data_IF_019117377556
#
_entry.id   IF_019117377556
#
_cell.length_a   1.000
_cell.length_b   1.000
_cell.length_c   1.000
_cell.angle_alpha   90.00
_cell.angle_beta   90.00
_cell.angle_gamma   90.00
#
_symmetry.space_group_name_H-M   'P 1'
#
loop_
_entity.id
_entity.type
_entity.pdbx_description
1 polymer ?
#
# COMPACT_ATOMS: atom_id res chain seq x y z
N UNK A 1 41.38 43.78 32.78
CA UNK A 1 41.17 42.60 33.79
C UNK A 1 40.20 42.38 34.31
N UNK A 2 39.61 41.54 34.16
CA UNK A 2 40.10 40.01 34.16
C UNK A 2 38.62 38.73 33.45
N UNK A 3 38.46 38.30 32.11
CA UNK A 3 39.08 37.12 31.25
C UNK A 3 39.19 35.97 32.92
N UNK A 4 38.06 35.25 32.29
CA UNK A 4 38.63 33.61 32.94
C UNK A 4 37.22 33.03 32.04
N UNK A 5 37.34 32.31 30.91
CA UNK A 5 37.87 31.32 31.20
C UNK A 5 37.56 30.14 31.16
N UNK A 6 36.50 29.34 30.83
CA UNK A 6 35.95 27.68 31.09
C UNK A 6 36.66 26.84 29.94
N UNK A 7 37.60 26.27 30.88
CA UNK A 7 38.52 24.87 29.71
C UNK A 7 39.08 24.28 30.97
N UNK A 8 38.52 22.99 31.58
CA UNK A 8 38.78 21.69 30.64
C UNK A 8 38.45 20.56 31.89
N UNK A 9 37.96 19.61 31.55
CA UNK A 9 37.81 18.26 31.35
C UNK A 9 37.61 17.50 31.96
N UNK A 10 37.23 15.84 32.30
CA UNK A 10 37.26 15.11 32.74
C UNK A 10 36.12 14.62 33.59
N UNK A 11 35.02 13.40 33.67
CA UNK A 11 35.57 12.14 33.33
C UNK A 11 34.79 10.93 32.43
N UNK A 12 34.84 10.45 30.93
CA UNK A 12 34.80 9.80 30.80
C UNK A 12 33.36 8.78 30.66
N UNK A 13 32.85 8.33 29.25
CA UNK A 13 31.83 7.78 28.50
C UNK A 13 32.03 6.71 28.04
N UNK A 14 33.16 6.00 28.47
CA UNK A 14 33.68 4.28 28.11
C UNK A 14 33.82 3.78 29.26
N UNK A 15 31.97 3.02 29.53
CA UNK A 15 32.16 1.82 30.30
C UNK A 15 30.34 1.37 29.94
N UNK A 16 29.94 1.15 28.52
CA UNK A 16 29.01 0.30 28.76
C UNK A 16 28.98 -0.49 27.46
N UNK A 17 29.95 -0.81 26.66
CA UNK A 17 30.84 -1.72 26.09
C UNK A 17 31.49 -2.42 25.90
N UNK A 18 31.54 -3.66 26.80
CA UNK A 18 32.46 -4.27 26.76
C UNK A 18 31.80 -6.04 27.75
N UNK A 19 31.64 -6.92 26.84
CA UNK A 19 31.36 -8.57 27.44
C UNK A 19 30.75 -9.55 26.27
N UNK A 20 31.31 -10.26 26.11
CA UNK A 20 30.65 -11.60 25.55
C UNK A 20 29.54 -11.43 24.16
N UNK A 21 30.16 -11.55 22.67
CA UNK A 21 30.96 -12.18 22.31
C UNK A 21 30.25 -13.88 21.89
N UNK A 22 29.85 -13.56 20.60
CA UNK A 22 29.59 -15.23 19.83
C UNK A 22 28.69 -14.86 18.41
N UNK A 23 29.44 -14.11 17.46
CA UNK A 23 28.84 -14.81 15.99
C UNK A 23 27.53 -14.01 15.91
N UNK A 24 27.76 -12.90 14.67
CA UNK A 24 26.92 -12.91 13.66
C UNK A 24 28.07 -11.47 12.68
N UNK A 25 28.42 -11.90 12.26
CA UNK A 25 29.15 -10.46 10.88
C UNK A 25 28.24 -10.23 10.42
N UNK A 26 27.87 -8.49 11.01
CA UNK A 26 26.89 -7.60 9.85
C UNK A 26 27.53 -7.12 9.12
N UNK A 27 27.41 -6.93 7.75
CA UNK A 27 28.09 -6.15 7.24
C UNK A 27 27.03 -5.08 6.63
N UNK A 28 26.71 -4.17 7.36
CA UNK A 28 26.27 -3.24 7.19
C UNK A 28 26.87 -2.08 5.95
N UNK A 29 26.42 -2.50 4.37
CA UNK A 29 26.38 -1.97 3.35
C UNK A 29 25.55 -0.74 3.12
N UNK A 30 25.95 0.67 3.68
CA UNK A 30 24.84 1.75 2.76
C UNK A 30 25.80 2.94 2.62
N UNK A 31 26.49 2.93 1.54
CA UNK A 31 26.07 3.60 0.61
C UNK A 31 27.31 3.87 -0.49
N UNK A 32 26.72 4.92 -1.61
CA UNK A 32 27.16 4.89 -3.13
C UNK A 32 26.65 3.81 -3.78
N UNK A 33 25.71 3.81 -4.46
CA UNK A 33 24.97 4.66 -5.82
C UNK A 33 24.13 5.79 -6.17
N UNK A 34 25.09 6.66 -6.70
CA UNK A 34 24.26 8.22 -7.02
C UNK A 34 22.75 7.96 -7.60
N UNK A 35 21.61 8.15 -7.03
CA UNK A 35 20.50 8.84 -7.50
C UNK A 35 20.10 10.27 -6.40
N UNK A 36 20.47 11.39 -6.95
CA UNK A 36 19.80 12.29 -6.42
C UNK A 36 18.77 12.50 -6.49
N UNK A 37 17.58 12.66 -5.47
CA UNK A 37 16.49 12.63 -5.74
C UNK A 37 15.31 11.11 -5.40
N UNK A 38 15.73 10.17 -4.99
CA UNK A 38 14.88 9.13 -4.80
C UNK A 38 14.84 8.84 -2.95
N UNK A 39 13.48 9.51 -2.54
CA UNK A 39 13.18 9.32 -1.03
C UNK A 39 12.04 8.30 -0.79
N UNK A 40 12.75 6.98 -1.00
CA UNK A 40 11.15 5.99 -0.73
C UNK A 40 11.04 5.97 0.80
N UNK A 41 9.62 6.72 0.79
CA UNK A 41 9.09 6.74 2.17
C UNK A 41 8.72 5.39 2.41
N UNK A 42 9.27 4.43 2.73
CA UNK A 42 8.84 3.02 3.19
C UNK A 42 7.82 3.31 4.35
N UNK A 43 6.94 4.13 4.82
CA UNK A 43 6.16 4.34 5.74
C UNK A 43 5.99 3.02 6.46
N UNK A 44 6.07 2.23 7.61
CA UNK A 44 5.73 1.29 8.51
C UNK A 44 4.95 0.34 8.09
N UNK A 45 5.05 -0.59 6.96
CA UNK A 45 3.81 -1.51 6.30
C UNK A 45 4.53 -2.95 7.32
N UNK A 46 4.37 -2.82 8.55
CA UNK A 46 4.51 -4.20 9.08
C UNK A 46 3.53 -5.28 8.41
N UNK A 47 3.51 -6.48 7.65
CA UNK A 47 3.55 -7.46 7.90
C UNK A 47 1.59 -7.57 8.39
N UNK A 48 0.84 -7.72 7.46
CA UNK A 48 -0.55 -8.24 8.17
C UNK A 48 -0.64 -10.06 8.48
N UNK A 49 -1.23 -10.26 9.48
CA UNK A 49 -1.48 -11.63 10.32
C UNK A 49 -1.61 -12.40 8.75
N UNK A 50 -0.69 -13.42 8.84
CA UNK A 50 -0.66 -14.69 8.14
C UNK A 50 -2.26 -14.50 7.88
N UNK A 51 -2.60 -14.85 6.06
CA UNK A 51 -3.88 -15.17 5.64
C UNK A 51 -4.67 -16.18 6.42
N UNK A 52 -5.99 -15.95 6.52
CA UNK A 52 -6.77 -16.94 7.36
C UNK A 52 -7.56 -17.75 6.09
N UNK A 53 -8.49 -18.47 6.30
CA UNK A 53 -9.01 -19.51 5.68
C UNK A 53 -9.74 -19.09 4.78
N UNK A 54 -10.47 -17.37 4.48
CA UNK A 54 -10.92 -16.85 3.69
C UNK A 54 -10.15 -16.53 2.96
N UNK A 55 -8.64 -16.28 2.95
CA UNK A 55 -7.50 -15.69 2.05
C UNK A 55 -7.78 -16.85 0.54
N UNK A 56 -8.70 -15.75 -0.60
CA UNK A 56 -8.38 -16.10 -2.21
C UNK A 56 -6.40 -15.85 -2.32
N UNK A 57 -5.79 -17.28 -2.40
CA UNK A 57 -4.61 -17.66 -2.67
C UNK A 57 -4.33 -17.42 -3.84
N UNK A 58 -5.51 -17.01 -4.98
CA UNK A 58 -5.26 -16.98 -6.24
C UNK A 58 -4.20 -15.65 -6.76
N UNK A 59 -4.14 -15.86 -7.87
CA UNK A 59 -3.10 -14.83 -8.11
C UNK A 59 -3.98 -13.29 -8.46
N UNK A 60 -3.06 -12.30 -7.94
CA UNK A 60 -4.19 -11.04 -7.27
C UNK A 60 -3.59 -9.88 -9.14
N UNK A 61 -2.87 -9.55 -10.14
CA UNK A 61 -2.37 -9.38 -11.08
C UNK A 61 -3.23 -9.95 -11.72
N UNK A 62 -4.23 -8.64 -12.27
CA UNK A 62 -5.44 -8.42 -13.98
C UNK A 62 -4.38 -8.56 -15.13
N UNK A 63 -3.87 -10.00 -15.08
CA UNK A 63 -2.88 -10.14 -16.40
C UNK A 63 -2.91 -9.51 -17.45
N UNK A 64 -4.79 -9.18 -18.05
CA UNK A 64 -5.02 -8.71 -18.91
C UNK A 64 -4.82 -7.37 -19.23
N UNK A 65 -5.16 -6.83 -18.29
CA UNK A 65 -5.21 -5.54 -18.36
C UNK A 65 -3.94 -4.75 -18.06
N UNK A 66 -2.63 -5.85 -17.73
CA UNK A 66 -1.46 -5.42 -17.31
C UNK A 66 -0.94 -5.52 -19.25
N UNK A 67 -1.05 -6.74 -19.77
CA UNK A 67 -1.20 -6.57 -21.27
C UNK A 67 -1.33 -5.54 -22.10
N UNK A 68 -2.55 -5.07 -22.11
CA UNK A 68 -3.39 -4.21 -22.58
C UNK A 68 -2.76 -2.74 -22.44
N UNK A 69 -2.03 -2.30 -21.12
CA UNK A 69 -1.39 -1.18 -20.58
C UNK A 69 -0.08 -1.11 -20.91
N UNK A 70 0.76 -2.20 -21.05
CA UNK A 70 2.05 -2.19 -21.34
C UNK A 70 1.78 -2.06 -22.99
N UNK A 71 1.13 -2.61 -23.87
CA UNK A 71 1.16 -2.83 -24.81
C UNK A 71 0.70 -0.92 -25.53
N UNK A 72 -0.64 -0.68 -24.85
CA UNK A 72 -0.67 1.13 -24.86
C UNK A 72 0.84 1.93 -24.52
N UNK A 73 1.99 1.45 -24.11
CA UNK A 73 3.04 2.04 -23.31
C UNK A 73 4.03 2.00 -24.02
N UNK A 74 3.93 1.02 -24.85
CA UNK A 74 5.17 0.40 -25.52
C UNK A 74 6.52 0.03 -25.17
N UNK A 75 6.02 -0.77 -23.58
CA UNK A 75 6.91 -1.28 -23.08
C UNK A 75 7.06 -3.02 -22.99
N UNK A 76 7.99 -3.59 -23.21
CA UNK A 76 8.45 -5.14 -22.98
C UNK A 76 8.19 -5.74 -21.81
N UNK A 77 8.38 -5.08 -20.39
CA UNK A 77 7.62 -5.66 -19.22
C UNK A 77 7.69 -5.02 -18.17
N UNK A 78 7.59 -5.04 -17.04
CA UNK A 78 6.93 -4.74 -15.81
C UNK A 78 7.96 -4.67 -14.66
N UNK A 79 9.08 -4.10 -14.02
CA UNK A 79 9.65 -4.07 -12.96
C UNK A 79 9.24 -3.47 -11.61
N UNK A 80 8.89 -4.58 -10.40
CA UNK A 80 8.44 -3.91 -9.20
C UNK A 80 9.53 -3.92 -8.15
N UNK A 81 10.08 -3.14 -7.64
CA UNK A 81 10.77 -3.27 -6.72
C UNK A 81 9.75 -2.70 -5.03
N UNK A 82 8.49 -1.46 -5.44
CA UNK A 82 7.69 -0.81 -4.41
C UNK A 82 7.10 -2.12 -3.76
N UNK A 83 7.14 -2.60 -2.39
CA UNK A 83 6.24 -3.92 -2.27
C UNK A 83 4.93 -3.67 -2.25
N UNK A 84 4.07 -3.16 -2.37
CA UNK A 84 2.83 -3.00 -2.92
C UNK A 84 2.39 -3.47 -4.36
N UNK A 85 3.40 -3.33 -5.34
CA UNK A 85 3.90 -3.46 -6.77
C UNK A 85 4.34 -5.02 -6.48
N UNK A 86 5.21 -5.49 -5.44
CA UNK A 86 5.43 -7.00 -5.69
C UNK A 86 4.69 -7.85 -5.23
N UNK A 87 4.00 -7.36 -4.41
CA UNK A 87 2.41 -7.90 -3.77
C UNK A 87 1.50 -7.77 -4.44
N UNK A 88 1.38 -7.00 -5.67
CA UNK A 88 0.62 -7.47 -6.72
C UNK A 88 0.77 -8.42 -7.95
N UNK A 89 1.75 -8.94 -8.10
CA UNK A 89 2.68 -9.50 -9.38
C UNK A 89 3.14 -10.88 -8.82
N UNK A 90 3.32 -10.60 -7.80
CA UNK A 90 4.01 -11.67 -6.76
C UNK A 90 3.50 -12.73 -5.46
N UNK A 91 2.19 -12.36 -5.39
CA UNK A 91 1.18 -12.37 -4.17
C UNK A 91 1.66 -12.79 -3.04
N UNK A 92 2.89 -12.10 -3.10
CA UNK A 92 3.57 -11.80 -1.64
C UNK A 92 4.46 -11.22 -1.55
N UNK A 93 4.00 -10.76 0.14
CA UNK A 93 4.35 -9.47 0.82
C UNK A 93 6.16 -10.41 1.72
N UNK A 94 7.18 -9.84 1.29
CA UNK A 94 8.58 -9.71 1.86
C UNK A 94 9.04 -9.45 3.03
N UNK A 95 8.95 -10.89 3.58
CA UNK A 95 9.14 -10.70 4.71
C UNK A 95 11.02 -9.71 5.34
N UNK A 96 11.69 -9.81 4.39
CA UNK A 96 12.35 -8.22 4.36
C UNK A 96 12.31 -7.37 4.60
N UNK A 97 11.31 -6.79 4.53
CA UNK A 97 10.79 -5.56 4.52
C UNK A 97 10.20 -5.12 6.14
N UNK A 98 10.18 -6.17 7.07
CA UNK A 98 10.03 -5.90 8.11
C UNK A 98 11.82 -5.48 8.70
N UNK A 99 12.54 -5.48 8.17
CA UNK A 99 13.96 -5.02 8.57
C UNK A 99 14.53 -4.16 8.16
N UNK A 100 13.08 -3.14 7.28
CA UNK A 100 13.56 -2.00 6.56
C UNK A 100 14.80 -2.07 5.44
N UNK A 101 15.10 -3.13 4.83
CA UNK A 101 15.84 -3.47 3.77
C UNK A 101 15.73 -2.04 2.75
N UNK A 102 16.71 -1.84 2.09
CA UNK A 102 16.44 -1.10 0.65
C UNK A 102 16.05 -1.69 -0.03
N UNK A 103 16.70 -3.39 -0.62
CA UNK A 103 16.14 -4.16 -1.79
C UNK A 103 15.24 -5.46 -0.73
N UNK A 104 14.10 -5.39 -0.64
CA UNK A 104 13.65 -6.50 0.14
C UNK A 104 13.07 -7.85 -1.31
N UNK A 105 13.00 -7.53 -2.19
CA UNK A 105 11.93 -8.49 -3.17
C UNK A 105 12.19 -6.99 -4.38
N UNK A 106 12.31 -8.51 -5.76
CA UNK A 106 11.45 -7.50 -6.72
C UNK A 106 10.19 -8.60 -7.65
N UNK A 107 9.73 -8.26 -8.25
CA UNK A 107 8.58 -9.12 -9.20
C UNK A 107 8.71 -8.44 -10.55
N UNK A 108 8.92 -9.38 -11.50
CA UNK A 108 8.92 -8.94 -13.05
C UNK A 108 7.83 -9.83 -13.79
N UNK A 109 7.03 -8.88 -14.78
CA UNK A 109 6.31 -9.32 -15.53
C UNK A 109 6.49 -9.38 -17.02
N UNK A 110 6.54 -9.93 -17.48
CA UNK A 110 6.91 -10.03 -19.16
C UNK A 110 5.63 -9.35 -19.90
N UNK A 111 5.75 -8.83 -20.91
CA UNK A 111 4.56 -8.31 -21.94
C UNK A 111 3.90 -9.54 -23.02
N UNK A 112 5.17 -10.74 -23.14
CA UNK A 112 4.96 -11.84 -23.89
C UNK A 112 4.24 -12.78 -22.75
N UNK A 113 2.67 -12.86 -23.01
CA UNK A 113 2.24 -13.98 -21.98
C UNK A 113 2.76 -15.26 -21.78
N UNK A 114 3.42 -15.54 -22.86
CA UNK A 114 4.24 -17.15 -22.67
C UNK A 114 5.28 -17.06 -21.99
N UNK A 115 6.02 -16.15 -21.38
CA UNK A 115 6.93 -15.88 -20.49
C UNK A 115 6.48 -15.81 -19.09
N UNK A 116 7.60 -16.37 -18.10
CA UNK A 116 7.00 -16.30 -16.84
C UNK A 116 6.89 -14.93 -15.93
N UNK A 117 6.21 -15.08 -15.20
CA UNK A 117 6.34 -13.71 -14.12
C UNK A 117 7.07 -14.28 -12.97
N UNK A 118 7.71 -13.26 -12.56
CA UNK A 118 9.12 -14.35 -11.54
C UNK A 118 9.24 -13.41 -10.21
N UNK A 119 9.05 -13.59 -9.07
CA UNK A 119 9.10 -13.19 -8.05
C UNK A 119 10.36 -13.26 -7.13
N UNK A 120 11.14 -12.49 -6.69
CA UNK A 120 12.85 -11.94 -6.35
C UNK A 120 12.79 -11.92 -5.13
N UNK A 121 12.83 -13.03 -3.80
CA UNK A 121 12.72 -12.75 -2.68
C UNK A 121 13.88 -13.75 -1.71
N UNK A 122 14.38 -13.28 -0.68
CA UNK A 122 15.17 -13.82 0.20
C UNK A 122 14.90 -15.24 0.44
N UNK A 123 15.61 -16.13 0.56
CA UNK A 123 15.98 -17.61 1.11
C UNK A 123 15.35 -17.37 2.44
N UNK A 124 15.12 -16.47 2.85
CA UNK A 124 14.25 -16.62 4.39
C UNK A 124 13.21 -16.53 4.14
N UNK A 125 12.76 -15.80 2.68
CA UNK A 125 11.17 -15.87 2.34
C UNK A 125 10.74 -17.19 2.14
N UNK A 126 11.68 -18.13 1.89
CA UNK A 126 10.68 -19.07 1.44
C UNK A 126 9.70 -19.95 2.36
N UNK A 127 10.62 -20.26 3.20
CA UNK A 127 9.59 -20.79 4.61
C UNK A 127 8.25 -20.21 4.57
N UNK A 128 7.78 -18.85 4.44
CA UNK A 128 6.91 -17.85 4.91
C UNK A 128 5.69 -18.35 3.53
N UNK A 129 6.52 -18.05 2.60
CA UNK A 129 5.92 -19.03 0.82
C UNK A 129 5.29 -20.36 1.51
N UNK A 130 5.98 -20.98 2.03
CA UNK A 130 5.34 -22.83 2.20
C UNK A 130 4.63 -22.46 3.01
N UNK A 131 4.25 -21.50 4.12
CA UNK A 131 3.20 -21.40 5.25
C UNK A 131 1.89 -21.58 4.47
N UNK A 132 1.58 -20.80 3.36
CA UNK A 132 0.49 -20.40 2.89
C UNK A 132 0.05 -21.17 1.86
N UNK A 133 -0.93 -21.38 1.32
CA UNK A 133 -1.69 -21.71 0.25
C UNK A 133 -1.88 -20.86 -0.62
N UNK A 134 -0.86 -20.60 -1.31
CA UNK A 134 -1.47 -19.45 -2.65
C UNK A 134 -0.73 -19.74 -3.87
N UNK A 135 -1.25 -19.54 -4.95
CA UNK A 135 -0.61 -19.36 -6.24
C UNK A 135 0.65 -18.12 -5.82
N UNK A 136 1.77 -18.62 -5.86
CA UNK A 136 3.04 -17.18 -6.59
C UNK A 136 3.47 -17.68 -7.56
N UNK A 137 3.95 -16.51 -8.58
CA UNK A 137 4.73 -17.04 -10.15
C UNK A 137 5.95 -17.53 -9.86
N UNK A 138 7.04 -18.60 -10.63
CA UNK A 138 8.33 -18.79 -10.77
C UNK A 138 9.04 -17.64 -9.72
N UNK A 139 9.86 -18.29 -8.87
CA UNK A 139 10.74 -18.00 -7.77
C UNK A 139 12.31 -17.85 -8.11
N UNK A 140 12.93 -17.28 -8.05
CA UNK A 140 14.49 -16.66 -8.11
C UNK A 140 15.05 -16.39 -6.47
N UNK A 141 15.19 -17.56 -5.74
CA UNK A 141 15.75 -16.82 -4.54
C UNK A 141 17.15 -16.14 -4.44
N UNK A 142 17.39 -15.09 -3.69
CA UNK A 142 18.47 -14.83 -3.32
C UNK A 142 19.20 -15.39 -1.54
N UNK A 143 20.19 -15.45 -1.93
CA UNK A 143 21.03 -15.93 -0.57
C UNK A 143 21.96 -14.48 0.15
N UNK A 144 23.30 -14.49 -0.08
CA UNK A 144 24.21 -14.02 -0.22
C UNK A 144 25.85 -14.66 -1.18
N UNK A 145 26.35 -13.56 -1.33
CA UNK A 145 27.67 -14.28 -1.92
C UNK A 145 29.10 -14.78 -1.53
N UNK A 146 29.30 -15.90 -1.59
CA UNK A 146 30.49 -17.10 -0.52
C UNK A 146 31.97 -15.86 -0.63
N UNK A 147 31.64 -14.83 -1.44
CA UNK A 147 33.22 -14.35 -1.32
C UNK A 147 32.77 -12.70 -1.65
N UNK A 148 32.01 -12.30 -0.67
CA UNK A 148 31.74 -10.70 -0.83
C UNK A 148 32.65 -9.49 -0.99
N UNK A 149 33.77 -9.96 -0.22
CA UNK A 149 35.34 -9.28 0.15
C UNK A 149 35.62 -8.37 -1.41
N UNK A 150 35.37 -9.30 -2.29
CA UNK A 150 36.18 -9.12 -3.54
C UNK A 150 35.14 -8.22 -4.38
N UNK A 151 34.01 -7.74 -3.93
CA UNK A 151 33.05 -6.63 -4.15
C UNK A 151 33.44 -5.50 -3.87
N UNK A 152 34.30 -5.20 -2.92
CA UNK A 152 35.24 -4.04 -2.47
C UNK A 152 35.46 -3.14 -3.64
N UNK A 153 36.11 -4.15 -4.75
CA UNK A 153 36.46 -4.01 -6.15
C UNK A 153 35.77 -3.40 -6.99
N UNK A 154 35.12 -2.47 -7.39
CA UNK A 154 34.49 -1.94 -8.49
C UNK A 154 34.39 -2.41 -9.71
N UNK A 155 35.47 -3.04 -10.16
CA UNK A 155 35.72 -3.01 -11.79
C UNK A 155 35.40 -5.22 -11.78
N UNK A 156 34.58 -5.36 -10.61
CA UNK A 156 34.35 -6.78 -11.00
C UNK A 156 32.93 -7.26 -10.78
N UNK A 157 32.43 -5.87 -10.34
CA UNK A 157 30.75 -5.80 -10.26
C UNK A 157 29.65 -5.89 -11.12
N UNK A 158 30.38 -6.62 -12.26
CA UNK A 158 29.45 -7.59 -13.52
C UNK A 158 29.96 -8.38 -13.45
N UNK A 159 30.46 -9.55 -12.76
CA UNK A 159 31.00 -10.60 -13.07
C UNK A 159 30.05 -11.06 -11.63
N UNK A 160 29.02 -11.80 -11.90
CA UNK A 160 28.22 -12.97 -10.80
C UNK A 160 28.99 -13.87 -9.67
N UNK A 161 28.60 -13.29 -8.33
CA UNK A 161 29.78 -13.83 -7.33
C UNK A 161 28.99 -15.32 -7.20
N UNK A 162 29.83 -16.35 -6.60
CA UNK A 162 29.29 -17.39 -6.33
C UNK A 162 27.95 -17.26 -4.99
N UNK A 163 26.67 -17.84 -5.44
CA UNK A 163 26.04 -17.94 -4.06
C UNK A 163 26.25 -18.66 -3.21
N UNK A 164 26.20 -18.43 -1.93
CA UNK A 164 25.81 -19.56 -0.77
C UNK A 164 25.05 -20.26 -0.75
N UNK A 165 25.35 -21.54 -1.25
CA UNK A 165 23.99 -22.95 -0.96
C UNK A 165 24.18 -23.80 0.39
N UNK A 166 22.89 -24.27 0.36
CA UNK A 166 23.17 -24.97 1.62
C UNK A 166 21.41 -25.27 1.72
N UNK A 167 21.35 -26.28 2.67
CA UNK A 167 20.10 -26.55 2.94
C UNK A 167 20.53 -26.49 4.80
N UNK A 168 19.47 -25.62 5.67
CA UNK A 168 19.36 -25.46 7.11
C UNK A 168 19.36 -27.47 7.59
N UNK A 169 19.83 -27.22 8.58
CA UNK A 169 20.11 -28.75 9.20
C UNK A 169 18.56 -29.65 9.95
N UNK A 170 17.99 -30.36 9.66
CA UNK A 170 16.73 -30.49 10.30
C UNK A 170 16.86 -31.98 10.99
N UNK A 171 16.00 -32.53 11.75
CA UNK A 171 15.84 -34.08 12.40
C UNK A 171 14.18 -34.83 11.31
N UNK A 172 14.64 -35.76 10.49
CA UNK A 172 13.14 -36.36 9.77
C UNK A 172 12.54 -37.18 11.08
N UNK A 173 12.97 -37.61 11.82
CA UNK A 173 12.15 -37.99 13.13
C UNK A 173 11.12 -37.25 13.44
N UNK A 174 11.72 -35.99 13.98
CA UNK A 174 10.87 -35.38 14.68
C UNK A 174 10.06 -33.80 14.26
N UNK A 175 10.21 -33.76 12.74
CA UNK A 175 9.85 -32.46 12.08
C UNK A 175 8.11 -32.66 11.83
N UNK A 176 7.32 -31.70 12.23
CA UNK A 176 6.14 -31.39 11.65
C UNK A 176 5.53 -31.19 10.78
N UNK A 177 4.76 -31.14 10.00
CA UNK A 177 3.74 -30.71 8.64
C UNK A 177 4.00 -30.20 8.10
N UNK A 178 4.18 -28.49 8.76
CA UNK A 178 4.64 -27.05 8.47
C UNK A 178 5.94 -27.34 8.33
N UNK A 179 6.81 -27.70 9.21
CA UNK A 179 8.18 -27.58 8.77
C UNK A 179 8.97 -28.96 7.57
N UNK A 180 8.03 -29.98 7.36
CA UNK A 180 8.37 -30.40 5.96
C UNK A 180 8.34 -29.66 5.15
N UNK A 181 7.16 -29.01 4.87
CA UNK A 181 6.56 -27.65 3.81
C UNK A 181 8.30 -27.02 3.55
N UNK A 182 8.68 -26.70 4.66
CA UNK A 182 10.00 -25.48 4.63
C UNK A 182 10.90 -26.14 4.59
N UNK A 183 11.21 -27.79 4.54
CA UNK A 183 12.25 -28.39 3.98
C UNK A 183 12.50 -28.81 2.59
N UNK A 184 11.16 -29.01 1.92
CA UNK A 184 10.99 -29.59 0.70
C UNK A 184 11.08 -28.21 -0.37
N UNK A 185 10.72 -26.77 0.17
CA UNK A 185 10.58 -25.81 -0.43
C UNK A 185 12.54 -25.16 -0.43
N UNK A 186 13.16 -25.32 0.33
CA UNK A 186 14.52 -25.32 0.80
C UNK A 186 15.37 -26.38 0.04
N UNK A 187 14.75 -27.77 -0.63
CA UNK A 187 15.15 -28.67 -1.13
C UNK A 187 15.18 -28.41 -2.85
N UNK A 188 14.01 -27.55 -3.28
CA UNK A 188 13.18 -26.98 -4.15
C UNK A 188 14.49 -25.89 -4.93
N UNK A 189 14.82 -24.97 -3.97
CA UNK A 189 15.98 -23.79 -4.99
C UNK A 189 17.07 -23.89 -4.45
N UNK A 190 17.50 -25.08 -3.63
CA UNK A 190 19.10 -24.93 -3.15
C UNK A 190 20.26 -24.88 -3.59
N UNK A 191 20.01 -25.20 -4.84
CA UNK A 191 21.10 -24.63 -6.24
C UNK A 191 20.35 -23.88 -7.00
N UNK A 192 19.36 -23.08 -6.96
CA UNK A 192 19.35 -21.94 -7.69
C UNK A 192 19.13 -20.58 -7.38
N UNK A 193 19.85 -20.54 -6.00
CA UNK A 193 20.16 -19.48 -5.14
C UNK A 193 20.98 -18.46 -6.24
N UNK A 194 20.45 -17.14 -6.42
CA UNK A 194 21.10 -16.17 -6.72
C UNK A 194 21.98 -15.39 -5.74
N UNK A 195 23.45 -14.98 -5.72
CA UNK A 195 24.00 -14.44 -4.78
C UNK A 195 23.88 -13.22 -4.11
N UNK A 196 23.03 -12.46 -4.65
CA UNK A 196 22.21 -11.14 -4.06
C UNK A 196 20.98 -10.65 -5.00
N UNK A 197 19.90 -9.80 -4.17
CA UNK A 197 18.81 -9.48 -4.96
C UNK A 197 19.04 -8.90 -6.49
N UNK A 198 19.95 -8.16 -6.70
CA UNK A 198 20.64 -7.74 -7.55
C UNK A 198 20.73 -8.79 -8.81
N UNK A 199 21.69 -9.38 -8.73
CA UNK A 199 21.85 -10.36 -9.47
C UNK A 199 20.44 -11.05 -9.65
N UNK A 200 19.67 -12.16 -8.90
CA UNK A 200 18.54 -12.42 -9.01
C UNK A 200 17.57 -11.71 -10.07
N UNK A 201 17.49 -10.23 -9.68
CA UNK A 201 17.00 -9.21 -10.72
C UNK A 201 17.37 -9.97 -12.47
N UNK A 202 18.40 -9.72 -12.55
CA UNK A 202 19.44 -10.38 -13.51
C UNK A 202 18.61 -11.40 -14.22
N UNK A 203 18.86 -12.27 -13.62
CA UNK A 203 18.52 -13.80 -13.59
C UNK A 203 16.74 -13.73 -13.86
N UNK A 204 15.99 -12.82 -13.39
CA UNK A 204 14.50 -12.64 -13.44
C UNK A 204 14.35 -12.06 -14.77
N UNK A 205 15.03 -10.98 -15.31
CA UNK A 205 15.11 -10.31 -16.48
C UNK A 205 15.06 -11.49 -17.82
N UNK A 206 16.48 -12.09 -17.68
CA UNK A 206 16.92 -13.20 -18.58
C UNK A 206 15.92 -14.11 -18.54
N UNK A 207 15.30 -14.60 -17.92
CA UNK A 207 14.34 -16.14 -17.46
C UNK A 207 12.48 -15.39 -18.51
N UNK A 208 12.79 -14.46 -18.32
CA UNK A 208 11.33 -13.62 -18.94
C UNK A 208 11.69 -12.87 -19.73
N UNK A 209 12.79 -13.01 -20.54
CA UNK A 209 12.71 -12.62 -21.93
C UNK A 209 13.56 -11.54 -22.29
N UNK A 210 13.54 -10.87 -21.21
CA UNK A 210 14.02 -9.12 -21.40
C UNK A 210 15.63 -8.49 -21.20
N UNK A 211 16.55 -9.18 -21.63
CA UNK A 211 17.84 -9.45 -21.75
C UNK A 211 18.02 -8.03 -22.59
N UNK A 212 17.19 -7.59 -23.67
CA UNK A 212 17.66 -6.63 -24.12
C UNK A 212 15.81 -6.08 -24.73
N UNK A 213 15.41 -4.97 -23.83
CA UNK A 213 13.82 -4.89 -23.86
C UNK A 213 13.77 -3.08 -22.80
N UNK A 214 12.78 -2.40 -23.46
CA UNK A 214 12.14 -1.45 -22.40
C UNK A 214 11.28 -2.01 -21.59
N UNK A 215 12.23 -1.98 -20.24
CA UNK A 215 11.13 -1.77 -19.03
C UNK A 215 10.34 -0.85 -18.60
N UNK A 216 9.30 -0.71 -17.74
CA UNK A 216 8.70 0.19 -17.02
C UNK A 216 9.35 -0.35 -15.26
N UNK A 217 10.01 0.46 -15.13
CA UNK A 217 10.28 0.23 -13.18
C UNK A 217 8.79 0.95 -12.19
N UNK A 218 8.54 0.22 -11.26
CA UNK A 218 8.22 1.37 -10.15
C UNK A 218 8.99 2.36 -9.39
N UNK A 219 10.07 2.01 -9.31
CA UNK A 219 11.78 2.93 -9.02
C UNK A 219 12.48 2.66 -9.59
N UNK A 220 13.22 4.19 -10.05
CA UNK A 220 14.22 3.97 -10.85
C UNK A 220 15.44 3.32 -10.11
N UNK A 221 15.74 3.34 -8.86
CA UNK A 221 17.00 3.11 -8.99
C UNK A 221 17.11 1.54 -9.02
N UNK A 222 15.98 0.44 -10.03
CA UNK A 222 16.28 -0.71 -10.65
C UNK A 222 17.20 -0.19 -11.86
N UNK A 223 16.76 1.09 -12.51
CA UNK A 223 18.13 1.45 -14.07
C UNK A 223 19.21 1.66 -13.12
N UNK A 224 19.96 2.34 -12.42
CA UNK A 224 21.12 2.28 -11.07
C UNK A 224 21.65 0.87 -10.87
N UNK A 225 20.98 0.05 -10.57
CA UNK A 225 21.67 -1.21 -10.51
C UNK A 225 21.88 -2.02 -11.70
N UNK A 226 20.90 -1.50 -12.74
CA UNK A 226 21.21 -2.59 -14.09
C UNK A 226 22.27 -1.74 -14.69
N UNK A 227 22.66 -0.36 -14.72
CA UNK A 227 23.72 -0.18 -15.01
C UNK A 227 25.24 -0.06 -14.30
N UNK A 228 24.93 -0.24 -13.15
CA UNK A 228 26.48 -0.73 -12.12
C UNK A 228 26.83 -2.26 -12.68
N UNK A 229 25.53 -3.12 -12.90
CA UNK A 229 26.05 -4.49 -13.20
C UNK A 229 25.80 -4.88 -14.96
N UNK A 230 26.66 -3.64 -15.60
CA UNK A 230 26.67 -3.39 -17.15
C UNK A 230 26.00 -4.39 -17.82
N UNK A 231 23.96 -4.12 -17.27
CA UNK A 231 22.88 -4.38 -18.48
C UNK A 231 22.69 -3.43 -19.31
N UNK A 232 23.69 -2.67 -19.86
CA UNK A 232 23.00 -1.51 -20.89
C UNK A 232 22.22 -1.86 -21.85
N UNK A 233 22.00 -3.20 -21.92
CA UNK A 233 20.92 -3.65 -23.48
C UNK A 233 19.48 -3.59 -22.99
N UNK A 234 19.35 -2.95 -22.06
CA UNK A 234 17.65 -2.77 -20.68
C UNK A 234 17.78 -1.24 -20.80
N UNK A 235 16.59 -0.81 -21.32
CA UNK A 235 16.04 0.66 -21.23
C UNK A 235 15.09 0.60 -19.83
N UNK A 236 15.09 1.15 -19.23
CA UNK A 236 14.36 1.87 -17.93
C UNK A 236 13.08 2.81 -18.28
N UNK A 237 11.95 2.69 -18.41
CA UNK A 237 11.05 4.44 -18.22
C UNK A 237 10.62 4.13 -16.79
N UNK A 238 10.25 5.16 -16.10
CA UNK A 238 9.40 5.21 -15.33
C UNK A 238 8.18 4.44 -15.37
N UNK A 239 7.75 3.88 -14.30
CA UNK A 239 6.21 2.71 -14.54
C UNK A 239 5.22 3.01 -12.89
N UNK A 240 5.96 3.98 -11.98
CA UNK A 240 4.74 4.26 -11.38
C UNK A 240 3.35 4.06 -11.59
N UNK A 241 3.40 5.26 -12.54
CA UNK A 241 1.66 5.13 -12.96
C UNK A 241 1.21 4.32 -13.67
N UNK A 242 2.24 2.95 -14.80
CA UNK A 242 1.81 2.19 -15.35
C UNK A 242 1.47 1.15 -14.49
N UNK A 243 2.14 1.03 -13.29
CA UNK A 243 1.56 -0.05 -12.29
C UNK A 243 -0.06 0.42 -11.68
N UNK A 244 -0.52 1.53 -11.37
CA UNK A 244 -1.72 2.53 -11.36
C UNK A 244 -2.81 2.32 -12.70
N UNK A 245 -2.64 2.36 -13.28
CA UNK A 245 -2.83 2.44 -15.01
C UNK A 245 -3.80 0.54 -14.57
N UNK A 246 -3.11 -0.13 -14.43
CA UNK A 246 -3.19 -1.29 -14.14
C UNK A 246 -4.14 -1.72 -13.29
N UNK A 247 -3.85 -1.12 -12.09
CA UNK A 247 -4.28 -1.77 -10.47
C UNK A 247 -5.73 -0.97 -10.74
N UNK A 248 -5.97 0.03 -10.94
CA UNK A 248 -7.52 0.95 -11.10
C UNK A 248 -8.48 0.04 -11.50
N UNK A 249 -8.12 -0.89 -12.41
CA UNK A 249 -9.37 -2.05 -12.49
C UNK A 249 -9.03 -3.38 -11.94
N UNK A 250 -10.08 -3.60 -11.02
CA UNK A 250 -9.40 -4.25 -10.35
C UNK A 250 -9.89 -5.99 -11.14
N UNK A 251 -9.12 -7.33 -10.85
CA UNK A 251 -9.51 -8.82 -10.99
C UNK A 251 -10.83 -9.36 -9.79
N UNK A 252 -11.18 -10.20 -10.23
CA UNK A 252 -12.46 -10.86 -9.25
C UNK A 252 -11.89 -11.23 -8.09
N UNK A 253 -10.47 -11.63 -8.35
CA UNK A 253 -9.95 -11.92 -6.99
C UNK A 253 -10.04 -10.47 -5.89
N UNK A 254 -9.44 -9.54 -6.45
CA UNK A 254 -9.31 -8.44 -6.15
C UNK A 254 -10.16 -8.03 -5.45
N UNK A 255 -11.64 -7.94 -5.91
CA UNK A 255 -13.23 -7.17 -5.69
C UNK A 255 -13.68 -8.29 -4.70
N UNK A 256 -13.13 -9.49 -4.48
CA UNK A 256 -13.62 -10.47 -3.11
C UNK A 256 -12.44 -9.83 -1.98
N UNK A 257 -11.35 -9.71 -1.98
CA UNK A 257 -10.48 -8.85 -1.19
C UNK A 257 -11.32 -7.42 -0.79
N UNK A 258 -11.53 -6.75 -1.39
CA UNK A 258 -12.10 -5.13 -1.56
C UNK A 258 -13.24 -5.62 -0.84
N UNK A 259 -14.71 -6.49 -1.19
CA UNK A 259 -15.61 -7.07 0.00
C UNK A 259 -15.65 -6.81 1.18
N UNK A 260 -14.64 -7.71 1.37
CA UNK A 260 -14.14 -8.23 2.68
C UNK A 260 -13.33 -6.86 3.68
N UNK A 261 -12.80 -6.31 2.78
CA UNK A 261 -11.90 -4.96 4.04
C UNK A 261 -12.90 -4.38 4.05
N UNK A 262 -14.21 -3.74 2.72
CA UNK A 262 -15.53 -2.87 3.35
C UNK A 262 -15.65 -3.04 4.15
N UNK A 263 -15.95 -4.39 4.64
CA UNK A 263 -17.36 -4.67 5.43
C UNK A 263 -16.68 -4.41 7.03
N UNK A 264 -15.10 -5.39 7.27
CA UNK A 264 -14.47 -5.42 8.16
C UNK A 264 -14.51 -3.54 8.50
N UNK A 265 -14.21 -3.19 7.38
CA UNK A 265 -13.66 -1.52 8.00
C UNK A 265 -15.05 -0.68 8.40
N UNK A 266 -16.19 -0.12 7.78
CA UNK A 266 -17.09 -0.35 7.89
C UNK A 266 -17.79 -0.85 9.25
N UNK A 267 -17.72 -1.96 9.53
CA UNK A 267 -18.16 -2.32 10.89
C UNK A 267 -17.40 -1.91 11.73
N UNK A 268 -15.92 -2.10 11.67
CA UNK A 268 -15.02 -1.57 13.15
C UNK A 268 -15.40 -0.09 13.61
N UNK A 269 -15.75 0.47 12.20
CA UNK A 269 -15.68 2.06 12.69
C UNK A 269 -17.42 2.33 13.10
N UNK A 270 -18.46 1.42 13.34
CA UNK A 270 -19.75 1.69 13.42
C UNK A 270 -19.29 1.04 14.78
N UNK A 271 -19.02 -0.19 15.25
CA UNK A 271 -18.69 -0.70 16.61
C UNK A 271 -17.83 0.43 17.50
N UNK A 272 -16.49 1.25 17.02
CA UNK A 272 -16.10 2.39 17.89
C UNK A 272 -16.96 3.43 18.20
N UNK A 273 -17.35 3.95 17.09
CA UNK A 273 -18.39 5.04 17.15
C UNK A 273 -19.76 4.36 18.08
N UNK A 274 -20.10 3.45 18.77
CA UNK A 274 -21.16 3.41 19.23
C UNK A 274 -20.27 3.06 20.95
N UNK A 275 -18.89 2.82 21.07
CA UNK A 275 -18.44 2.89 22.30
C UNK A 275 -17.84 4.32 22.80
N UNK A 276 -17.82 5.56 21.60
CA UNK A 276 -17.85 6.89 21.76
C UNK A 276 -18.43 7.27 23.10
N UNK A 277 -17.46 8.57 24.33
CA UNK A 277 -18.54 8.79 25.38
C UNK A 277 -17.86 10.43 25.33
N UNK A 278 -18.79 11.18 25.83
CA UNK A 278 -18.40 12.43 26.08
C UNK A 278 -17.53 12.72 27.05
N UNK A 279 -16.08 13.50 26.68
CA UNK A 279 -14.87 13.51 27.40
C UNK A 279 -13.73 12.69 26.77
N UNK A 280 -14.10 11.77 26.23
CA UNK A 280 -12.90 10.81 25.05
C UNK A 280 -12.25 11.92 24.14
N UNK A 281 -11.04 11.86 24.51
CA UNK A 281 -9.45 12.25 23.08
C UNK A 281 -9.96 11.64 22.45
N UNK A 282 -9.14 12.35 21.11
CA UNK A 282 -8.33 11.56 20.02
C UNK A 282 -8.27 10.38 19.82
N UNK A 283 -6.97 10.57 20.81
CA UNK A 283 -6.43 8.98 21.30
C UNK A 283 -7.40 8.38 21.61
N UNK A 284 -8.05 8.04 22.79
CA UNK A 284 -9.26 7.10 22.99
C UNK A 284 -10.08 6.93 21.84
N UNK A 285 -10.41 7.38 20.66
CA UNK A 285 -11.36 6.59 19.61
C UNK A 285 -9.99 6.34 18.89
N UNK A 286 -9.00 6.60 18.54
CA UNK A 286 -8.24 5.68 17.77
C UNK A 286 -7.47 4.22 18.36
N UNK A 287 -7.68 4.48 19.72
CA UNK A 287 -7.52 3.27 20.68
C UNK A 287 -8.50 2.25 20.16
N UNK A 288 -9.84 2.94 20.44
CA UNK A 288 -10.96 2.32 19.83
C UNK A 288 -11.10 1.22 18.42
N UNK A 289 -10.52 2.18 17.73
CA UNK A 289 -10.79 2.19 15.66
C UNK A 289 -9.66 0.77 15.99
N UNK A 290 -8.42 1.09 16.75
CA UNK A 290 -7.73 -0.06 16.21
C UNK A 290 -7.68 -1.37 16.79
N UNK A 291 -8.82 -1.64 18.06
CA UNK A 291 -8.82 -2.61 18.71
C UNK A 291 -10.32 -3.50 17.68
N UNK A 292 -11.50 -2.13 17.54
CA UNK A 292 -12.21 -3.06 16.85
C UNK A 292 -11.68 -3.22 15.29
N UNK A 293 -11.06 -3.07 14.57
CA UNK A 293 -10.65 -3.49 13.26
C UNK A 293 -9.65 -4.67 13.77
N UNK A 294 -9.02 -4.88 14.77
CA UNK A 294 -8.13 -6.03 14.89
C UNK A 294 -9.13 -7.27 15.00
N UNK A 295 -10.26 -7.14 16.21
CA UNK A 295 -11.53 -7.87 16.40
C UNK A 295 -11.79 -8.52 14.75
N UNK A 296 -12.17 -7.55 14.13
CA UNK A 296 -12.40 -7.72 12.38
C UNK A 296 -11.46 -8.84 11.08
N UNK A 297 -10.18 -8.44 11.82
CA UNK A 297 -9.02 -9.65 11.28
C UNK A 297 -8.54 -8.28 10.51
N UNK A 298 -8.70 -7.13 10.33
CA UNK A 298 -8.48 -5.56 10.11
C UNK A 298 -6.91 -5.31 10.75
N UNK A 299 -6.30 -4.14 10.19
CA UNK A 299 -4.92 -3.36 10.45
C UNK A 299 -5.80 -2.53 10.42
N UNK A 300 -5.78 -1.30 11.55
CA UNK A 300 -6.19 -0.43 11.37
C UNK A 300 -5.01 0.51 10.76
N UNK A 301 -5.23 1.64 9.93
CA UNK A 301 -4.28 2.41 8.94
C UNK A 301 -4.07 3.71 9.69
N UNK A 302 -5.59 4.54 9.69
CA UNK A 302 -5.34 6.17 9.88
C UNK A 302 -7.07 6.12 10.61
N UNK A 303 -7.12 7.14 11.15
CA UNK A 303 -9.00 7.41 11.39
C UNK A 303 -8.91 8.70 11.44
N UNK A 304 -9.28 9.78 10.69
CA UNK A 304 -9.75 11.12 11.11
C UNK A 304 -10.96 11.51 12.02
N UNK A 305 -11.35 12.04 13.11
CA UNK A 305 -12.28 11.66 13.72
C UNK A 305 -12.14 12.93 14.48
N UNK A 306 -13.69 13.76 13.89
CA UNK A 306 -13.52 15.37 14.45
C UNK A 306 -13.81 15.97 13.06
N UNK A 307 -12.02 16.35 12.70
CA UNK A 307 -11.82 16.68 11.89
C UNK A 307 -10.46 16.30 11.25
N UNK A 308 -10.10 16.44 10.41
CA UNK A 308 -8.65 16.25 9.95
C UNK A 308 -7.39 16.86 11.10
N UNK A 309 -7.20 17.61 12.05
CA UNK A 309 -6.76 18.09 12.82
C UNK A 309 -7.28 17.39 14.03
N UNK A 310 -8.14 16.21 14.26
CA UNK A 310 -9.15 15.89 15.66
C UNK A 310 -10.22 16.37 16.54
N UNK A 311 -10.68 16.74 17.49
CA UNK A 311 -11.57 17.23 17.91
C UNK A 311 -11.33 18.51 17.93
N UNK A 312 -12.50 19.51 17.77
CA UNK A 312 -12.26 20.85 17.66
C UNK A 312 -11.70 21.42 19.26
N UNK A 313 -12.94 20.88 20.08
CA UNK A 313 -13.11 21.18 21.44
C UNK A 313 -11.57 20.57 22.38
N UNK A 314 -10.87 19.58 21.74
CA UNK A 314 -9.64 18.51 22.13
C UNK A 314 -10.50 17.26 22.59
N UNK A 315 -11.78 17.05 23.34
CA UNK A 315 -12.49 16.31 23.56
C UNK A 315 -13.56 16.26 22.76
N UNK A 316 -14.47 14.90 23.13
CA UNK A 316 -15.87 14.77 22.74
C UNK A 316 -16.59 15.54 23.33
N UNK A 317 -17.97 16.48 22.97
CA UNK A 317 -18.63 16.96 23.75
C UNK A 317 -19.99 17.02 22.79
N UNK A 318 -21.27 16.83 23.55
CA UNK A 318 -22.30 17.21 22.81
C UNK A 318 -22.95 18.06 22.13
N UNK A 319 -23.62 17.68 20.83
CA UNK A 319 -23.98 18.12 20.00
C UNK A 319 -23.02 18.90 18.52
N UNK A 320 -21.66 18.71 19.31
CA UNK A 320 -20.82 18.81 18.19
C UNK A 320 -21.01 18.41 16.99
N UNK A 321 -21.28 18.26 15.29
CA UNK A 321 -20.71 17.53 14.39
C UNK A 321 -18.90 17.31 13.93
N UNK A 322 -19.28 16.08 14.13
CA UNK A 322 -17.97 15.32 13.63
C UNK A 322 -17.93 14.56 12.57
N UNK A 323 -16.76 14.66 11.70
CA UNK A 323 -16.58 13.71 10.54
C UNK A 323 -15.58 12.69 10.85
N UNK A 324 -16.11 11.48 10.54
CA UNK A 324 -15.11 10.10 10.73
C UNK A 324 -15.32 9.83 8.85
N UNK A 325 -13.56 9.94 9.16
CA UNK A 325 -13.32 8.97 7.74
C UNK A 325 -11.81 7.76 8.37
N UNK A 326 -12.52 6.28 8.37
CA UNK A 326 -12.13 5.49 8.73
C UNK A 326 -11.22 4.40 7.66
N UNK A 327 -10.49 4.17 8.03
CA UNK A 327 -9.49 3.53 7.14
C UNK A 327 -8.59 2.55 7.69
N UNK A 328 -8.80 0.92 6.85
CA UNK A 328 -8.55 -0.01 7.60
C UNK A 328 -8.05 -0.67 6.79
N UNK A 329 -6.99 -2.09 6.99
CA UNK A 329 -6.18 -2.48 5.97
C UNK A 329 -6.71 -4.39 6.12
N UNK A 330 -7.25 -5.02 5.01
CA UNK A 330 -6.69 -6.59 5.40
C UNK A 330 -6.10 -6.73 3.80
N UNK A 331 -4.76 -8.32 3.82
CA UNK A 331 -4.51 -8.44 2.79
C UNK A 331 -3.91 -7.54 2.23
N UNK A 332 -3.26 -6.14 2.29
CA UNK A 332 -3.45 -4.95 2.22
C UNK A 332 -4.13 -3.91 1.26
N UNK A 333 -5.14 -4.73 0.67
CA UNK A 333 -6.62 -4.36 0.32
C UNK A 333 -7.11 -2.94 1.14
N UNK A 334 -7.19 -2.06 1.11
CA UNK A 334 -7.82 -0.85 1.60
C UNK A 334 -9.60 -0.84 2.33
N UNK A 335 -10.08 -0.83 3.24
CA UNK A 335 -11.55 -0.65 3.39
C UNK A 335 -11.39 1.07 3.35
N UNK A 336 -12.60 1.87 3.26
CA UNK A 336 -12.69 3.33 3.18
C UNK A 336 -14.07 3.54 4.19
N UNK A 337 -14.12 4.10 4.75
CA UNK A 337 -15.29 4.57 5.05
C UNK A 337 -15.47 5.71 5.82
N UNK A 338 -16.80 6.73 5.63
CA UNK A 338 -16.63 7.96 6.08
C UNK A 338 -18.17 8.47 6.25
N UNK A 339 -18.36 9.20 7.79
CA UNK A 339 -20.07 9.92 8.53
C UNK A 339 -19.51 11.12 8.82
N UNK A 340 -21.06 11.61 9.02
CA UNK A 340 -20.99 12.33 10.01
C UNK A 340 -21.57 11.69 11.63
N UNK A 341 -20.65 12.26 12.62
CA UNK A 341 -21.39 11.91 13.87
C UNK A 341 -21.84 13.19 14.69
N UNK A 342 -22.24 12.60 15.73
CA UNK A 342 -22.51 13.68 17.07
C UNK A 342 -22.60 12.95 18.33
N UNK A 343 -22.26 13.46 19.40
CA UNK A 343 -23.10 12.58 20.58
C UNK A 343 -24.57 13.59 21.28
N UNK A 344 -25.63 12.80 21.35
CA UNK A 344 -27.03 13.67 21.86
C UNK A 344 -27.83 14.27 20.48
N UNK A 345 -28.83 15.15 20.83
CA UNK A 345 -29.38 15.26 19.73
C UNK A 345 -28.73 16.61 19.03
N UNK A 346 -28.77 16.12 17.66
CA UNK A 346 -28.32 16.55 16.63
C UNK A 346 -28.89 18.18 16.40
N UNK A 347 -27.96 19.29 16.34
CA UNK A 347 -28.69 20.76 15.91
C UNK A 347 -28.98 21.04 14.68
N UNK A 348 -30.28 21.41 14.32
CA UNK A 348 -30.86 21.83 13.80
C UNK A 348 -30.25 21.95 12.46
N UNK A 349 -28.92 22.78 12.54
CA UNK A 349 -27.95 23.00 10.84
C UNK A 349 -27.21 22.01 10.66
N UNK A 350 -27.04 21.08 11.69
CA UNK A 350 -26.27 19.99 11.72
C UNK A 350 -26.81 19.05 10.84
N UNK A 351 -28.27 19.25 10.72
CA UNK A 351 -29.29 18.16 9.59
C UNK A 351 -29.39 18.53 9.01
N UNK A 352 -29.55 20.18 8.60
CA UNK A 352 -29.17 20.68 7.16
C UNK A 352 -27.90 20.41 6.34
N UNK A 353 -26.67 20.05 6.94
CA UNK A 353 -26.04 20.25 6.15
C UNK A 353 -25.74 18.35 5.68
N UNK A 354 -25.70 17.56 6.94
CA UNK A 354 -26.53 16.22 6.57
C UNK A 354 -27.06 16.04 5.16
N UNK A 355 -28.17 17.27 5.11
CA UNK A 355 -29.31 16.80 4.13
C UNK A 355 -28.02 17.32 2.96
N UNK A 356 -27.20 18.09 3.00
CA UNK A 356 -26.62 18.88 1.98
C UNK A 356 -25.96 17.28 1.29
N UNK A 357 -25.10 16.98 2.34
CA UNK A 357 -24.49 15.82 1.92
C UNK A 357 -24.85 14.54 1.03
N UNK A 358 -26.12 14.00 2.06
CA UNK A 358 -27.04 13.33 1.19
C UNK A 358 -27.75 13.32 -0.27
N UNK A 359 -27.82 14.84 -0.37
CA UNK A 359 -28.28 14.82 -1.94
C UNK A 359 -27.18 14.98 -3.31
N UNK A 360 -25.72 15.60 -2.05
CA UNK A 360 -24.88 15.33 -2.84
C UNK A 360 -24.51 13.68 -3.51
N UNK A 361 -24.86 13.09 -2.55
CA UNK A 361 -24.32 11.67 -2.70
C UNK A 361 -25.26 11.13 -3.82
N UNK A 362 -26.50 11.32 -3.35
CA UNK A 362 -27.74 10.77 -4.70
C UNK A 362 -27.13 11.07 -5.66
N UNK A 363 -27.29 12.55 -6.18
CA UNK A 363 -26.57 13.25 -7.28
C UNK A 363 -25.67 12.04 -7.87
N UNK A 364 -24.84 12.04 -7.26
CA UNK A 364 -23.37 10.94 -7.57
C UNK A 364 -23.70 10.03 -8.11
N UNK A 365 -24.66 8.85 -7.06
CA UNK A 365 -25.59 7.65 -7.66
C UNK A 365 -26.12 7.85 -8.85
N UNK A 366 -27.37 8.38 -8.64
CA UNK A 366 -27.86 8.57 -10.34
C UNK A 366 -27.06 8.44 -11.22
N UNK A 367 -26.19 9.20 -11.53
CA UNK A 367 -25.12 9.25 -12.69
C UNK A 367 -23.76 8.70 -13.04
N UNK A 368 -23.34 8.24 -11.72
CA UNK A 368 -21.80 7.50 -11.65
C UNK A 368 -22.08 6.28 -12.84
N UNK A 369 -21.29 6.24 -13.72
CA UNK A 369 -21.28 5.52 -14.59
C UNK A 369 -19.96 4.90 -15.52
N UNK A 370 -19.47 3.78 -15.84
CA UNK A 370 -18.58 3.73 -16.75
C UNK A 370 -18.73 4.70 -18.02
N UNK A 371 -17.51 5.07 -18.97
CA UNK A 371 -17.75 6.24 -19.83
C UNK A 371 -17.45 7.30 -19.07
N UNK A 372 -17.76 8.20 -18.03
CA UNK A 372 -18.49 9.69 -17.41
C UNK A 372 -16.94 9.68 -16.94
N UNK A 373 -16.72 10.97 -17.11
CA UNK A 373 -15.17 11.67 -16.69
C UNK A 373 -15.60 11.77 -15.01
N UNK A 374 -14.54 12.24 -14.04
CA UNK A 374 -14.67 12.41 -12.72
C UNK A 374 -14.63 13.50 -12.85
N UNK A 375 -14.50 15.06 -13.57
CA UNK A 375 -14.61 16.34 -13.66
C UNK A 375 -16.06 16.46 -14.31
N UNK A 376 -17.05 15.56 -14.67
CA UNK A 376 -18.20 15.72 -14.94
C UNK A 376 -19.18 15.26 -13.72
N UNK A 377 -18.76 14.10 -12.69
CA UNK A 377 -19.40 14.07 -11.97
C UNK A 377 -18.93 15.23 -10.74
N UNK A 378 -17.93 15.84 -10.84
CA UNK A 378 -17.43 16.63 -9.87
C UNK A 378 -18.62 17.94 -9.99
N UNK A 379 -18.40 18.26 -11.59
CA UNK A 379 -19.18 19.33 -11.68
C UNK A 379 -20.62 19.09 -11.55
N UNK A 380 -21.25 18.44 -11.80
CA UNK A 380 -22.48 17.97 -11.23
C UNK A 380 -23.17 17.86 -9.82
N UNK A 381 -22.18 17.29 -8.67
CA UNK A 381 -22.70 17.27 -7.91
C UNK A 381 -22.29 18.87 -6.91
N UNK A 382 -21.89 19.96 -7.81
CA UNK A 382 -21.21 20.64 -7.01
C UNK A 382 -22.06 21.43 -7.32
N UNK A 383 -22.67 21.43 -8.71
CA UNK A 383 -24.34 22.74 -8.99
C UNK A 383 -25.22 21.89 -8.15
N UNK A 384 -25.49 20.43 -7.75
CA UNK A 384 -26.51 20.50 -7.42
C UNK A 384 -26.58 20.85 -5.63
N UNK A 385 -25.24 20.63 -5.23
CA UNK A 385 -25.06 21.39 -3.62
C UNK A 385 -25.16 22.66 -3.52
N UNK A 386 -24.42 23.25 -4.33
CA UNK A 386 -24.81 25.18 -4.44
C UNK A 386 -25.98 25.78 -4.44
N UNK A 387 -26.90 24.81 -5.04
CA UNK A 387 -28.48 25.41 -4.65
C UNK A 387 -29.05 25.62 -3.56
N UNK A 388 -28.63 24.36 -2.56
CA UNK A 388 -28.84 24.33 -1.71
C UNK A 388 -28.37 23.97 -0.42
N UNK A 389 -27.03 24.85 -0.31
CA UNK A 389 -26.09 25.01 0.55
C UNK A 389 -26.21 26.05 1.49
N UNK A 390 -26.42 25.52 2.74
CA UNK A 390 -26.77 27.02 3.93
C UNK A 390 -25.81 26.84 4.83
N UNK A 391 -24.66 26.76 4.04
CA UNK A 391 -23.27 27.04 5.13
C UNK A 391 -23.08 28.71 5.70
N UNK A 392 -22.82 28.78 6.59
CA UNK A 392 -22.98 30.79 6.56
C UNK A 392 -21.93 31.25 6.02
N UNK A 393 -20.34 30.55 6.03
CA UNK A 393 -19.65 30.91 5.53
C UNK A 393 -18.92 30.58 4.53
N UNK A 394 -19.95 30.20 3.34
CA UNK A 394 -20.45 29.27 2.11
C UNK A 394 -19.36 28.49 2.05
N UNK A 395 -19.27 27.56 3.13
CA UNK A 395 -17.99 26.07 3.31
C UNK A 395 -18.41 25.57 2.29
N UNK A 396 -17.74 25.14 1.39
CA UNK A 396 -17.37 24.07 0.00
C UNK A 396 -17.40 22.78 0.25
N UNK A 397 -18.55 22.05 -0.50
CA UNK A 397 -19.01 20.81 -0.39
C UNK A 397 -18.67 20.38 -1.63
N UNK A 398 -17.59 19.77 -1.59
CA UNK A 398 -17.45 19.04 -2.93
C UNK A 398 -17.65 17.25 -3.19
N UNK A 399 -17.21 16.67 -4.54
CA UNK A 399 -17.30 14.84 -4.73
C UNK A 399 -15.86 15.37 -4.92
N UNK A 400 -15.18 14.35 -4.65
CA UNK A 400 -13.38 14.36 -4.50
C UNK A 400 -13.34 12.39 -4.88
N UNK A 401 -14.01 11.75 -5.93
CA UNK A 401 -13.80 10.94 -6.23
C UNK A 401 -12.51 10.27 -6.29
N UNK A 402 -12.33 9.26 -5.91
CA UNK A 402 -10.94 8.45 -6.36
C UNK A 402 -10.67 6.95 -6.10
N UNK A 403 -9.84 6.25 -6.75
CA UNK A 403 -9.66 4.83 -6.57
C UNK A 403 -9.18 4.33 -5.51
N UNK A 404 -9.84 3.22 -4.74
CA UNK A 404 -9.48 2.83 -3.49
C UNK A 404 -8.73 1.51 -4.04
N UNK A 405 -7.90 0.88 -3.99
CA UNK A 405 -7.27 -0.70 -3.78
C UNK A 405 -6.28 -0.52 -2.50
N UNK A 406 -5.11 -1.45 -3.26
CA UNK A 406 -3.64 -1.55 -2.66
C UNK A 406 -3.21 -0.57 -2.17
N UNK A 407 -3.59 0.37 -2.57
CA UNK A 407 -3.33 1.80 -2.28
C UNK A 407 -4.71 2.55 -1.64
N UNK A 408 -4.91 3.88 -0.61
CA UNK A 408 -5.90 4.84 -0.67
C UNK A 408 -6.10 5.28 -1.64
N UNK A 409 -5.10 5.91 -2.71
CA UNK A 409 -5.61 6.59 -3.74
C UNK A 409 -4.57 5.80 -4.24
N UNK A 410 -5.51 4.85 -5.46
CA UNK A 410 -4.76 3.62 -6.52
C UNK A 410 -5.14 4.19 -7.52
N UNK A 411 -5.24 5.18 -8.11
CA UNK A 411 -5.96 5.89 -9.35
C UNK A 411 -4.30 6.41 -9.74
N UNK A 412 -3.73 6.22 -11.32
CA UNK A 412 -2.73 7.10 -11.89
C UNK A 412 -2.63 8.51 -11.85
N UNK A 413 -1.68 9.27 -12.00
CA UNK A 413 -1.79 10.78 -12.11
C UNK A 413 -1.02 11.02 -13.54
N UNK A 414 -1.43 12.33 -13.70
CA UNK A 414 -0.68 12.72 -14.94
C UNK A 414 0.75 12.35 -15.02
N UNK A 415 1.09 11.36 -16.83
CA UNK A 415 2.29 11.62 -16.56
C UNK A 415 3.07 12.86 -17.04
N UNK A 416 4.43 12.64 -17.04
CA UNK A 416 5.67 13.68 -17.37
C UNK A 416 5.58 14.78 -16.52
N UNK A 417 5.13 15.31 -15.62
CA UNK A 417 5.39 16.24 -14.14
C UNK A 417 6.02 15.76 -13.05
N UNK A 418 6.82 17.01 -13.15
CA UNK A 418 7.57 16.78 -11.66
C UNK A 418 6.83 16.61 -9.87
N UNK A 419 5.92 16.68 -10.29
CA UNK A 419 4.89 16.93 -8.88
C UNK A 419 3.47 15.95 -9.53
N UNK A 420 2.91 15.14 -8.38
CA UNK A 420 1.35 14.72 -8.53
C UNK A 420 0.30 15.44 -8.79
N UNK A 421 -0.33 15.27 -10.49
CA UNK A 421 -1.18 16.17 -10.88
C UNK A 421 -2.29 15.25 -11.05
N UNK A 422 -3.67 15.14 -10.51
CA UNK A 422 -4.39 14.51 -10.88
C UNK A 422 -4.78 14.15 -12.72
N UNK A 423 -5.40 13.39 -13.14
CA UNK A 423 -5.75 13.55 -15.04
C UNK A 423 -7.44 13.33 -14.25
N UNK A 424 -7.93 13.63 -15.48
CA UNK A 424 -9.40 14.16 -15.55
C UNK A 424 -9.95 12.51 -16.15
N UNK A 425 -9.56 11.58 -15.28
CA UNK A 425 -10.17 9.67 -15.22
C UNK A 425 -11.26 9.64 -16.26
N UNK A 426 -11.73 8.88 -16.80
CA UNK A 426 -12.58 8.25 -17.00
C UNK A 426 -12.94 6.92 -16.16
N UNK A 427 -14.30 6.84 -15.87
CA UNK A 427 -14.89 5.63 -15.00
C UNK A 427 -14.70 4.47 -15.79
N UNK A 428 -13.95 3.17 -15.30
CA UNK A 428 -14.44 2.28 -16.06
C UNK A 428 -15.05 0.99 -15.19
N UNK A 429 -15.58 -0.04 -16.14
CA UNK A 429 -16.13 -1.16 -15.42
C UNK A 429 -15.07 -1.94 -14.26
N UNK A 430 -15.13 -2.52 -13.18
CA UNK A 430 -14.62 -2.92 -12.20
C UNK A 430 -13.17 -1.66 -11.68
N UNK A 431 -13.79 -0.70 -11.25
CA UNK A 431 -13.15 0.29 -10.46
C UNK A 431 -13.47 0.28 -9.39
N UNK A 432 -12.87 -0.23 -8.35
CA UNK A 432 -13.53 0.84 -6.77
C UNK A 432 -13.02 1.93 -6.54
N UNK A 433 -14.12 2.17 -5.94
CA UNK A 433 -13.37 3.38 -5.56
C UNK A 433 -14.86 4.54 -4.40
N UNK A 434 -14.25 5.40 -3.74
CA UNK A 434 -15.10 6.32 -3.04
C UNK A 434 -15.27 7.75 -3.45
N UNK A 435 -16.32 8.30 -3.11
CA UNK A 435 -16.75 9.47 -3.46
C UNK A 435 -16.65 10.57 -2.00
N UNK A 436 -15.71 11.29 -2.10
CA UNK A 436 -15.57 12.32 -0.98
C UNK A 436 -16.27 12.99 -0.53
N UNK A 437 -17.11 13.38 0.21
CA UNK A 437 -17.22 14.68 0.40
C UNK A 437 -17.47 15.52 2.16
N UNK A 438 -16.18 15.76 2.52
CA UNK A 438 -15.66 16.18 3.40
C UNK A 438 -15.76 17.46 3.19
N UNK A 439 -16.73 18.11 4.37
CA UNK A 439 -16.95 19.81 5.38
C UNK A 439 -16.32 20.06 5.96
N UNK A 440 -15.32 20.93 6.22
CA UNK A 440 -14.56 21.65 7.45
C UNK A 440 -14.92 22.70 7.44
N UNK A 441 -15.18 23.23 8.86
CA UNK A 441 -15.61 24.73 9.29
C UNK A 441 -15.63 24.98 10.59
N UNK A 442 -14.31 25.82 10.77
CA UNK A 442 -13.69 26.33 11.86
C UNK A 442 -14.95 27.11 12.53
N UNK A 443 -15.14 26.64 13.71
CA UNK A 443 -16.33 27.04 14.65
C UNK A 443 -17.38 26.39 14.79
N UNK A 444 -17.80 25.73 13.57
CA UNK A 444 -19.14 25.13 13.65
C UNK A 444 -18.15 23.40 13.65
N UNK A 445 -17.80 22.52 12.99
CA UNK A 445 -17.03 21.20 13.45
C UNK A 445 -16.92 20.45 11.85
N UNK A 446 -17.01 19.03 11.95
CA UNK A 446 -16.84 18.33 11.10
C UNK A 446 -17.96 17.67 10.23
N UNK A 447 -17.88 17.16 8.92
CA UNK A 447 -18.63 16.68 8.29
C UNK A 447 -18.42 15.60 7.29
N UNK A 448 -18.82 14.13 6.87
CA UNK A 448 -18.07 13.51 5.96
C UNK A 448 -19.58 12.70 5.23
N UNK A 449 -19.24 12.00 4.50
CA UNK A 449 -20.00 11.28 3.80
C UNK A 449 -19.42 10.70 2.37
N UNK A 450 -18.95 9.47 2.44
CA UNK A 450 -18.72 8.47 1.45
C UNK A 450 -18.68 6.90 1.91
N UNK A 451 -18.76 5.96 0.52
CA UNK A 451 -19.01 4.76 0.79
C UNK A 451 -18.30 4.39 -0.47
N UNK A 452 -17.32 2.92 -0.11
CA UNK A 452 -17.00 2.34 -1.33
C UNK A 452 -17.74 1.58 -1.86
N UNK A 453 -17.34 1.63 -3.03
CA UNK A 453 -18.00 1.16 -3.98
C UNK A 453 -17.64 0.72 -5.61
N UNK A 454 -17.84 -0.85 -6.18
CA UNK A 454 -17.31 -0.72 -7.26
C UNK A 454 -18.28 -0.47 -8.38
N UNK A 455 -17.75 -0.10 -9.56
CA UNK A 455 -18.01 0.24 -10.83
C UNK A 455 -18.56 -1.27 -11.83
N UNK A 456 -19.67 -1.20 -12.31
CA UNK A 456 -20.44 -2.12 -13.03
C UNK A 456 -21.32 -1.51 -14.54
N UNK A 457 -21.16 -2.33 -15.35
CA UNK A 457 -21.91 -2.01 -17.01
C UNK A 457 -23.26 -0.89 -16.85
N UNK A 458 -23.67 -1.05 -15.57
CA UNK A 458 -25.38 -0.37 -15.36
C UNK A 458 -25.26 0.84 -14.75
N UNK A 459 -24.05 0.95 -13.65
CA UNK A 459 -23.77 1.97 -12.61
C UNK A 459 -22.87 1.33 -11.45
N UNK A 460 -23.29 1.40 -10.73
CA UNK A 460 -22.15 0.99 -9.41
C UNK A 460 -22.98 -0.08 -8.30
N UNK A 461 -22.19 -0.91 -7.43
CA UNK A 461 -22.34 -1.98 -6.56
C UNK A 461 -21.55 -1.30 -5.17
N UNK A 462 -22.41 -1.04 -3.88
CA UNK A 462 -21.57 -0.75 -3.15
C UNK A 462 -21.18 -1.74 -2.28
N UNK A 463 -19.85 -1.94 -2.09
CA UNK A 463 -19.23 -2.98 -1.17
C UNK A 463 -19.61 -3.44 0.41
N UNK A 464 -19.76 -2.35 1.21
CA UNK A 464 -20.39 -2.18 2.50
C UNK A 464 -22.03 -1.71 1.86
N UNK A 465 -22.43 -1.57 3.66
CA UNK A 465 -23.95 -1.23 3.75
C UNK A 465 -24.06 0.68 3.65
N UNK A 466 -24.85 0.94 2.54
CA UNK A 466 -25.17 2.01 2.46
C UNK A 466 -26.13 2.72 3.44
N UNK A 467 -25.54 2.98 4.64
CA UNK A 467 -26.46 3.51 5.83
C UNK A 467 -26.29 4.79 5.56
N UNK A 468 -27.20 5.75 6.33
CA UNK A 468 -27.31 7.22 6.88
C UNK A 468 -26.40 7.57 7.47
N UNK A 469 -26.22 8.94 6.30
CA UNK A 469 -24.97 9.83 6.10
C UNK A 469 -24.45 10.45 7.87
N UNK A 470 -25.43 9.87 8.87
CA UNK A 470 -25.30 10.76 10.28
C UNK A 470 -25.57 9.26 11.41
N UNK A 471 -24.59 9.84 12.17
CA UNK A 471 -24.40 8.30 13.30
C UNK A 471 -24.86 9.48 14.63
N UNK A 472 -25.97 9.19 15.29
CA UNK A 472 -26.04 9.83 16.17
C UNK A 472 -25.69 8.48 17.67
N UNK A 473 -24.36 9.35 18.61
CA UNK A 473 -24.24 8.46 19.65
C UNK A 473 -25.23 8.74 20.72
#
# INVERSE_FOLDING_TARGET
MSDESFDEDTIDRRDFFAGMVGGAASVLGASMIGGKEAHANWGLIAPGAMPGKEFDGRALVNKQRAYEVMDREGVDGIVALNPVNVFYLGNYFSYELQKLRAIPSFAVMPRDPKKPIILVVASSDLWFVANAEREYPEIIPYSAPSSWENYRDPSIWNVEPEAVTGSRPYNKDTITEIERGWVEIDNRFKNSKAPTPEWALIRALKESGLSKATIAVDDMRIAGILDTLDQNNISCVPGDNTFRKIRIIKSDVELSHMRNVAIANQDACLAMLSQIQIGMTKADIDNLFMVEAAKRGAKAMWIAAGTIGGLPDGKVVEGRPMMIDAVSQINYYHGDFGRTWCVGEPRKDVLERVKILETGSDVAHDIIRPGMKYSELRAAVSKAIAKINTAPTGAIIGAGPHSVGLQHTDQPYRDGLPFMVNDDLVFEENMTLTIDMPSLEVGWGGAHLENLIVLEKGGFQPLGEMSSPLVVV
#
